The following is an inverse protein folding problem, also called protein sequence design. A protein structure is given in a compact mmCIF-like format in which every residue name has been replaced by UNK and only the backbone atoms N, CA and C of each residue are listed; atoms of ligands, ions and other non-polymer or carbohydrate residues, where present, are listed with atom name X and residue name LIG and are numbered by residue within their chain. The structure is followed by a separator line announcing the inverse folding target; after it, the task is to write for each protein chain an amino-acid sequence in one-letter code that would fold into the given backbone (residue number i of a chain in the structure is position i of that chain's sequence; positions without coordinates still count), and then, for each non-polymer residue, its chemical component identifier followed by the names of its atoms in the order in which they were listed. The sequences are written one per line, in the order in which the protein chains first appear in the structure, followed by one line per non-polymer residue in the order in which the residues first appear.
data_IF_479456417493
#
_entry.id   IF_479456417493
#
_cell.length_a   1.000
_cell.length_b   1.000
_cell.length_c   1.000
_cell.angle_alpha   90.00
_cell.angle_beta   90.00
_cell.angle_gamma   90.00
#
_symmetry.space_group_name_H-M   'P 1'
#
loop_
_entity.id
_entity.type
_entity.pdbx_description
1 polymer ?
#
# COMPACT_ATOMS: atom_id res chain seq x y z
N UNK A 1 9.37 -6.45 22.33
CA UNK A 1 9.00 -5.28 21.19
C UNK A 1 8.25 -6.42 20.77
N UNK A 2 6.72 -6.22 20.31
CA UNK A 2 5.85 -7.14 19.42
C UNK A 2 6.17 -6.26 17.75
N UNK A 3 6.80 -6.85 17.33
CA UNK A 3 7.47 -6.53 15.30
C UNK A 3 5.88 -7.21 14.84
N UNK A 4 4.92 -6.24 14.44
CA UNK A 4 3.43 -6.60 13.60
C UNK A 4 2.99 -6.67 12.21
N UNK A 5 3.80 -7.30 11.26
CA UNK A 5 3.37 -7.74 9.81
C UNK A 5 2.46 -7.61 9.68
N UNK A 6 1.45 -6.53 10.03
CA UNK A 6 0.12 -6.20 10.32
C UNK A 6 -0.56 -4.64 9.56
N UNK A 7 -1.55 -4.95 8.02
CA UNK A 7 -2.51 -4.18 7.89
C UNK A 7 -3.72 -4.54 8.63
N UNK A 8 -3.47 -3.93 10.39
CA UNK A 8 -5.27 -4.51 10.79
C UNK A 8 -6.15 -3.15 10.41
N UNK A 9 -7.37 -3.66 9.48
CA UNK A 9 -8.46 -2.84 8.68
C UNK A 9 -9.63 -2.73 9.59
N UNK A 10 -10.34 -1.98 9.58
CA UNK A 10 -11.78 -1.97 10.39
C UNK A 10 -12.58 -0.89 9.48
N UNK A 11 -13.31 -1.01 8.70
CA UNK A 11 -14.50 -0.84 7.96
C UNK A 11 -15.20 1.01 8.01
N UNK A 12 -15.69 1.12 6.81
CA UNK A 12 -15.89 2.43 6.39
C UNK A 12 -15.43 3.97 6.40
N UNK A 13 -14.99 4.66 5.19
CA UNK A 13 -15.57 6.06 5.81
C UNK A 13 -15.30 6.19 4.10
N UNK A 14 -16.32 6.95 3.63
CA UNK A 14 -16.83 7.80 2.55
C UNK A 14 -16.15 8.66 2.12
N UNK A 15 -15.54 8.83 0.79
CA UNK A 15 -15.30 10.12 0.72
C UNK A 15 -15.88 11.18 -0.49
N UNK A 16 -16.34 11.94 -0.24
CA UNK A 16 -16.98 12.95 -0.92
C UNK A 16 -15.66 13.89 -1.46
N UNK A 17 -15.77 13.69 -2.91
CA UNK A 17 -14.93 14.28 -4.04
C UNK A 17 -15.78 15.47 -4.76
N UNK A 18 -16.15 16.72 -3.81
CA UNK A 18 -16.34 18.08 -4.33
C UNK A 18 -15.21 18.96 -4.38
N UNK A 19 -15.44 19.22 -5.88
CA UNK A 19 -14.48 19.58 -6.89
C UNK A 19 -15.27 21.07 -6.77
N UNK A 20 -14.87 21.83 -6.11
CA UNK A 20 -14.92 23.58 -5.73
C UNK A 20 -13.45 24.45 -6.63
N UNK A 21 -13.63 25.29 -7.67
CA UNK A 21 -12.29 25.60 -7.85
C UNK A 21 -12.55 27.28 -7.85
N UNK A 22 -13.17 27.57 -6.82
CA UNK A 22 -12.63 29.06 -6.13
C UNK A 22 -12.26 29.42 -4.73
N UNK A 23 -11.36 30.00 -4.12
CA UNK A 23 -11.35 30.61 -3.07
C UNK A 23 -12.42 30.97 -2.25
N UNK A 24 -13.42 30.71 -1.16
CA UNK A 24 -14.36 31.39 -0.94
C UNK A 24 -13.49 32.96 0.42
N UNK A 25 -14.10 33.97 -0.20
CA UNK A 25 -13.51 34.50 1.11
C UNK A 25 -14.48 35.24 1.68
N UNK A 26 -14.44 35.13 2.60
CA UNK A 26 -15.32 35.71 3.97
C UNK A 26 -14.92 36.81 4.69
N UNK A 27 -15.27 37.91 4.61
CA UNK A 27 -14.95 39.47 5.60
C UNK A 27 -13.83 40.03 4.57
N UNK A 28 -12.93 39.56 3.56
CA UNK A 28 -11.34 39.88 3.21
C UNK A 28 -10.48 38.98 3.63
N UNK A 29 -10.83 38.00 4.43
CA UNK A 29 -9.59 37.24 5.17
C UNK A 29 -9.57 35.80 4.22
N UNK A 30 -8.70 35.81 3.43
CA UNK A 30 -8.76 34.27 2.29
C UNK A 30 -8.45 33.39 4.14
N UNK A 31 -9.34 32.16 3.97
CA UNK A 31 -9.54 31.12 4.22
C UNK A 31 -8.53 30.00 4.16
N UNK A 32 -7.36 29.71 4.88
CA UNK A 32 -7.14 28.83 4.50
C UNK A 32 -7.26 27.22 3.80
N UNK A 33 -6.91 27.12 3.07
CA UNK A 33 -7.01 25.63 1.74
C UNK A 33 -6.57 24.72 3.25
N UNK A 34 -7.76 23.68 3.21
CA UNK A 34 -7.21 22.52 3.91
C UNK A 34 -6.16 21.96 3.04
N UNK A 35 -5.24 21.51 3.95
CA UNK A 35 -3.94 20.64 2.14
C UNK A 35 -4.78 19.36 2.31
N UNK A 36 -4.82 19.45 1.00
CA UNK A 36 -5.09 18.28 0.10
C UNK A 36 -4.37 16.97 -0.30
N UNK A 37 -5.07 15.89 -0.19
CA UNK A 37 -4.93 14.84 -0.18
C UNK A 37 -3.70 14.69 -1.54
N UNK A 38 -2.85 14.11 -1.79
CA UNK A 38 -1.70 13.87 -3.10
C UNK A 38 -0.80 12.41 -2.69
N UNK A 39 -0.98 11.70 -4.53
CA UNK A 39 -0.06 10.99 -4.29
C UNK A 39 1.24 11.11 -5.18
N UNK A 40 2.42 10.88 -4.24
CA UNK A 40 3.62 12.11 -5.01
C UNK A 40 4.42 10.60 -5.05
N UNK A 41 5.50 10.48 -6.06
CA UNK A 41 6.53 9.80 -5.73
C UNK A 41 7.60 9.80 -5.43
N UNK A 42 8.44 9.04 -4.61
CA UNK A 42 9.40 9.72 -3.61
C UNK A 42 10.73 9.04 -4.66
N UNK A 43 11.61 9.85 -4.41
CA UNK A 43 12.80 9.72 -5.35
C UNK A 43 14.00 9.41 -4.00
N UNK A 44 14.04 9.91 -3.10
CA UNK A 44 14.72 9.28 -1.86
C UNK A 44 14.12 8.14 -1.14
N UNK A 45 14.24 6.90 -1.57
CA UNK A 45 13.21 6.08 -1.22
C UNK A 45 13.65 5.47 0.38
N UNK A 46 15.14 5.77 1.04
CA UNK A 46 16.14 5.48 1.95
C UNK A 46 15.33 6.24 3.20
N UNK A 47 15.11 7.16 2.80
CA UNK A 47 14.39 8.34 4.31
C UNK A 47 13.11 7.67 4.93
N UNK A 48 12.19 6.87 3.98
CA UNK A 48 11.41 6.07 4.99
C UNK A 48 11.76 4.48 5.03
N UNK A 49 12.45 4.41 5.41
CA UNK A 49 13.05 2.75 5.38
C UNK A 49 12.65 2.65 6.96
N UNK A 50 12.73 3.41 7.66
CA UNK A 50 11.80 2.86 9.12
C UNK A 50 10.26 2.58 9.42
N UNK A 51 10.00 3.45 8.28
CA UNK A 51 8.32 3.28 7.95
C UNK A 51 8.01 1.54 7.28
N UNK A 52 9.02 1.61 6.07
CA UNK A 52 8.88 0.26 5.06
C UNK A 52 9.27 -0.52 6.55
N UNK A 53 9.90 -0.71 7.61
CA UNK A 53 10.37 -1.73 8.24
C UNK A 53 8.98 -2.12 9.23
N UNK A 54 8.24 -1.32 9.44
CA UNK A 54 6.78 -1.46 9.72
C UNK A 54 6.00 -2.68 9.18
N UNK A 55 6.30 -3.14 7.54
CA UNK A 55 5.85 -3.86 7.38
C UNK A 55 6.44 -5.46 6.52
N UNK A 56 7.67 -4.95 7.10
CA UNK A 56 8.87 -6.13 6.61
C UNK A 56 9.89 -5.64 7.27
N UNK A 57 9.84 -6.22 8.25
CA UNK A 57 10.78 -5.96 9.40
C UNK A 57 12.31 -6.44 9.06
N UNK A 58 12.70 -6.80 8.59
CA UNK A 58 14.13 -6.87 7.72
C UNK A 58 14.87 -6.46 6.38
N UNK A 59 15.29 -5.00 7.05
CA UNK A 59 16.13 -4.12 6.12
C UNK A 59 16.91 -4.87 4.56
N UNK A 60 17.58 -6.49 5.04
CA UNK A 60 17.80 -7.01 3.57
C UNK A 60 17.11 -7.40 2.38
N UNK A 61 15.80 -7.68 3.29
CA UNK A 61 14.82 -8.05 2.16
C UNK A 61 14.03 -6.87 1.25
N UNK A 62 14.39 -5.82 2.18
CA UNK A 62 13.39 -4.68 1.79
C UNK A 62 14.59 -3.82 0.79
N UNK A 63 16.11 -4.33 0.33
CA UNK A 63 16.94 -3.12 -0.17
C UNK A 63 17.01 -4.26 -1.37
N UNK A 64 16.40 -6.07 -1.39
CA UNK A 64 16.69 -6.79 -2.50
C UNK A 64 15.43 -6.26 -3.73
N UNK A 65 14.65 -5.37 -3.47
CA UNK A 65 13.56 -4.89 -4.07
C UNK A 65 13.47 -3.35 -4.33
N UNK A 66 13.91 -2.49 -3.37
CA UNK A 66 13.63 -1.21 -3.02
C UNK A 66 14.52 -0.75 -4.54
N UNK A 67 15.83 -0.49 -4.88
CA UNK A 67 16.14 0.05 -5.57
C UNK A 67 15.43 -0.10 -7.00
N UNK A 68 14.77 -1.38 -7.60
CA UNK A 68 14.31 -1.32 -8.66
C UNK A 68 12.94 -0.85 -8.59
N UNK A 69 12.74 -0.39 -7.76
CA UNK A 69 10.89 0.02 -7.45
C UNK A 69 10.80 1.74 -7.37
N UNK A 70 9.49 1.25 -7.93
CA UNK A 70 8.69 2.75 -7.59
C UNK A 70 8.08 2.60 -6.18
N UNK A 71 8.49 4.07 -5.58
CA UNK A 71 7.81 4.27 -4.30
C UNK A 71 7.06 5.54 -4.42
N UNK A 72 5.69 5.34 -3.90
CA UNK A 72 4.87 6.14 -3.46
C UNK A 72 4.39 6.56 -2.40
N UNK A 73 4.24 7.90 -1.78
CA UNK A 73 3.58 8.22 -0.58
C UNK A 73 2.22 9.16 -0.61
N UNK A 74 1.29 8.73 0.15
CA UNK A 74 -0.36 9.50 0.00
C UNK A 74 0.39 10.44 1.34
N UNK A 75 0.60 11.92 0.89
CA UNK A 75 0.60 12.83 1.63
C UNK A 75 -0.55 13.66 1.66
N UNK A 76 -1.39 14.75 2.75
CA UNK A 76 -1.56 15.99 3.11
C UNK A 76 -1.08 16.69 3.84
N UNK A 77 -1.03 17.41 2.83
CA UNK A 77 0.66 18.41 2.82
C UNK A 77 2.14 18.23 2.39
N UNK A 78 2.35 18.40 3.84
CA UNK A 78 3.84 17.86 4.18
C UNK A 78 3.89 16.27 4.84
N UNK A 79 2.29 15.87 5.37
CA UNK A 79 2.65 15.04 6.38
C UNK A 79 1.77 13.63 5.88
N UNK A 80 2.99 12.43 5.95
CA UNK A 80 2.81 11.39 5.46
C UNK A 80 2.00 10.66 6.19
N UNK A 81 1.21 10.23 4.82
CA UNK A 81 -0.13 9.09 5.71
C UNK A 81 0.24 7.90 5.11
N UNK A 82 0.62 7.64 4.29
CA UNK A 82 0.80 5.73 3.72
C UNK A 82 2.00 5.83 2.64
N UNK A 83 3.03 4.67 2.54
CA UNK A 83 3.95 4.43 1.49
C UNK A 83 3.31 3.08 0.91
N UNK A 84 3.57 3.41 -0.61
CA UNK A 84 3.42 1.85 -1.36
C UNK A 84 4.79 1.49 -2.20
N UNK A 85 5.09 0.56 -1.98
CA UNK A 85 6.18 0.14 -3.05
C UNK A 85 6.33 -0.44 -4.04
N UNK A 86 6.32 -0.34 -5.14
CA UNK A 86 5.61 -1.30 -6.49
C UNK A 86 6.96 -1.78 -7.31
N UNK A 87 7.23 -2.91 -7.23
CA UNK A 87 8.39 -3.32 -8.56
C UNK A 87 7.77 -4.05 -9.73
N UNK A 88 8.38 -3.44 -10.44
CA UNK A 88 8.07 -3.73 -12.04
C UNK A 88 8.69 -5.09 -12.55
N UNK A 89 8.40 -6.08 -12.60
CA UNK A 89 8.11 -7.65 -13.12
C UNK A 89 8.71 -7.88 -14.40
N UNK A 90 7.41 -7.11 -15.28
CA UNK A 90 7.54 -7.71 -16.80
C UNK A 90 6.88 -6.63 -17.21
N UNK A 91 6.81 -6.52 -18.84
CA UNK A 91 6.54 -5.61 -19.19
C UNK A 91 5.04 -5.41 -19.39
N UNK A 92 4.25 -6.20 -18.32
CA UNK A 92 3.10 -6.44 -18.33
C UNK A 92 2.44 -7.06 -16.97
N UNK A 93 2.97 -6.86 -15.86
CA UNK A 93 3.33 -7.13 -14.47
C UNK A 93 3.69 -6.73 -13.56
N UNK A 94 3.14 -6.17 -12.67
CA UNK A 94 3.54 -5.76 -11.19
C UNK A 94 3.58 -6.13 -10.47
N UNK A 95 4.35 -5.69 -9.24
CA UNK A 95 4.13 -6.47 -7.68
C UNK A 95 3.81 -5.37 -6.79
N UNK A 96 3.15 -5.51 -5.75
CA UNK A 96 3.12 -4.76 -4.83
C UNK A 96 4.02 -5.46 -3.71
N UNK A 97 4.95 -4.69 -3.42
CA UNK A 97 5.60 -5.03 -2.73
C UNK A 97 6.00 -4.97 -1.03
N UNK A 98 5.76 -3.74 -0.68
CA UNK A 98 5.29 -2.89 0.82
C UNK A 98 3.93 -1.92 0.54
N UNK A 99 3.19 -2.25 1.61
CA UNK A 99 2.39 -0.93 1.67
C UNK A 99 2.00 -0.59 3.06
N UNK A 100 2.34 0.34 3.75
CA UNK A 100 2.34 1.15 4.82
C UNK A 100 1.70 1.95 5.02
N UNK A 101 0.55 2.46 6.73
CA UNK A 101 0.20 3.96 6.57
C UNK A 101 0.55 3.64 8.00
N UNK A 102 1.25 5.19 8.28
CA UNK A 102 1.69 5.21 9.58
C UNK A 102 0.74 5.35 10.70
N UNK A 103 1.06 5.02 11.89
CA UNK A 103 0.02 4.46 13.23
C UNK A 103 -0.70 5.49 13.40
N UNK A 104 -1.09 7.24 13.28
CA UNK A 104 -2.04 7.83 13.39
C UNK A 104 -3.12 7.67 12.71
N UNK A 105 -2.86 7.20 11.42
CA UNK A 105 -3.61 6.99 10.00
C UNK A 105 -4.35 5.89 9.69
N UNK A 106 -3.70 4.87 10.32
CA UNK A 106 -4.55 3.29 10.47
C UNK A 106 -5.67 3.37 10.76
N UNK A 107 -6.54 2.46 9.95
CA UNK A 107 -7.87 1.80 10.68
C UNK A 107 -8.79 3.10 9.54
N UNK A 108 -8.46 3.92 8.78
CA UNK A 108 -9.13 4.90 7.71
C UNK A 108 -9.23 4.71 6.53
N UNK A 109 -9.20 3.42 5.96
CA UNK A 109 -8.51 3.18 4.48
C UNK A 109 -7.72 4.06 3.67
N UNK A 110 -6.51 4.43 4.36
CA UNK A 110 -5.82 5.09 3.53
C UNK A 110 -4.99 4.27 2.84
N UNK A 111 -4.68 3.18 2.79
CA UNK A 111 -4.20 2.04 2.24
C UNK A 111 -4.45 1.84 0.90
N UNK A 112 -5.96 1.76 1.18
CA UNK A 112 -7.02 1.27 0.28
C UNK A 112 -6.66 2.47 -1.23
N UNK A 113 -6.91 3.48 -0.53
CA UNK A 113 -6.84 4.95 -1.24
C UNK A 113 -5.60 4.95 -2.27
N UNK A 114 -4.45 4.98 -1.36
CA UNK A 114 -3.20 4.93 -1.71
C UNK A 114 -3.36 3.77 -3.08
N UNK A 115 -3.29 2.37 -2.88
CA UNK A 115 -3.75 1.27 -3.84
C UNK A 115 -4.68 1.64 -4.94
N UNK A 116 -6.01 2.23 -4.37
CA UNK A 116 -6.74 2.02 -5.97
C UNK A 116 -6.19 3.74 -6.70
N UNK A 117 -5.56 4.43 -6.30
CA UNK A 117 -4.81 5.29 -7.10
C UNK A 117 -3.69 4.63 -8.03
N UNK A 118 -3.27 4.03 -7.38
CA UNK A 118 -1.66 3.08 -8.59
C UNK A 118 -2.37 2.34 -9.13
N UNK A 119 -3.35 1.60 -8.82
CA UNK A 119 -4.01 0.58 -9.81
C UNK A 119 -4.63 1.33 -10.88
N UNK A 120 -5.29 2.90 -10.77
CA UNK A 120 -5.76 3.96 -11.91
C UNK A 120 -4.50 4.16 -12.70
N UNK A 121 -3.50 4.58 -12.08
CA UNK A 121 -2.45 5.05 -12.66
C UNK A 121 -1.89 4.18 -13.83
N UNK A 122 -1.66 3.14 -13.07
CA UNK A 122 -0.73 2.18 -13.76
C UNK A 122 -1.56 1.23 -15.30
N UNK A 123 -2.81 0.73 -15.01
CA UNK A 123 -3.52 0.59 -15.52
C UNK A 123 -3.63 0.62 -17.31
N UNK A 124 -3.09 1.83 -17.67
CA UNK A 124 -3.09 2.45 -18.93
C UNK A 124 -1.13 1.39 -19.87
N UNK A 125 -0.89 1.34 -18.79
CA UNK A 125 0.38 0.49 -19.43
C UNK A 125 0.82 -1.32 -18.75
N UNK A 126 0.33 -1.27 -17.88
CA UNK A 126 0.24 -3.29 -16.89
C UNK A 126 -1.26 -4.02 -17.46
N UNK A 127 -1.21 -5.06 -17.09
CA UNK A 127 -2.38 -5.79 -17.62
C UNK A 127 -2.78 -6.09 -15.68
N UNK A 128 -1.39 -6.25 -15.04
CA UNK A 128 -1.82 -7.15 -13.64
C UNK A 128 -0.90 -6.84 -12.76
N UNK A 129 -1.54 -6.85 -11.31
CA UNK A 129 -0.56 -6.71 -10.47
C UNK A 129 -0.62 -7.69 -9.44
N UNK A 130 0.65 -8.16 -9.05
CA UNK A 130 0.95 -9.35 -7.80
C UNK A 130 1.05 -8.66 -6.43
N UNK A 131 0.38 -9.65 -5.50
CA UNK A 131 0.53 -9.02 -3.99
C UNK A 131 1.15 -10.02 -3.50
N UNK A 132 2.05 -10.65 -2.59
CA UNK A 132 2.36 -11.58 -1.89
C UNK A 132 2.51 -11.39 -0.42
N UNK A 133 1.76 -12.31 0.65
CA UNK A 133 0.59 -11.68 1.71
C UNK A 133 1.14 -13.00 2.67
N UNK A 134 0.30 -12.11 3.77
CA UNK A 134 0.32 -13.88 5.12
C UNK A 134 -1.53 -14.06 4.71
N UNK A 135 -1.95 -15.07 5.39
CA UNK A 135 -3.06 -15.67 5.34
C UNK A 135 -4.33 -14.27 6.12
N UNK A 136 -3.77 -13.64 7.18
CA UNK A 136 -4.52 -12.77 8.22
C UNK A 136 -4.87 -11.53 6.88
N UNK A 137 -3.95 -10.95 5.67
CA UNK A 137 -3.99 -10.11 5.38
C UNK A 137 -4.78 -10.16 3.90
N UNK A 138 -5.26 -11.73 3.32
CA UNK A 138 -5.81 -12.22 2.74
C UNK A 138 -7.41 -11.30 2.35
N UNK A 139 -7.76 -12.03 3.55
CA UNK A 139 -9.28 -10.41 3.14
C UNK A 139 -9.30 -9.21 2.77
N UNK A 140 -8.00 -8.78 3.00
CA UNK A 140 -7.90 -7.23 2.51
C UNK A 140 -7.40 -6.76 0.98
N UNK A 141 -6.54 -8.02 1.09
CA UNK A 141 -6.27 -7.16 -0.67
C UNK A 141 -7.48 -8.36 -1.74
N UNK A 142 -8.41 -9.25 -1.30
CA UNK A 142 -9.51 -9.87 -1.68
C UNK A 142 -10.37 -8.53 -2.23
N UNK A 143 -10.59 -7.96 -1.26
CA UNK A 143 -11.34 -6.80 -1.16
C UNK A 143 -11.38 -5.62 -1.90
N UNK A 144 -10.24 -5.54 -2.04
CA UNK A 144 -9.29 -4.17 -3.20
C UNK A 144 -8.84 -5.36 -4.43
N UNK A 145 -9.63 -6.37 -4.60
CA UNK A 145 -9.49 -7.05 -6.45
C UNK A 145 -8.61 -7.56 -6.46
N UNK A 146 -7.55 -8.37 -5.44
CA UNK A 146 -6.80 -9.51 -5.78
C UNK A 146 -7.09 -10.44 -4.92
N UNK A 147 -8.53 -11.13 -6.51
CA UNK A 147 -8.92 -12.19 -5.94
C UNK A 147 -8.19 -13.43 -6.73
N UNK A 148 -6.79 -13.34 -7.56
CA UNK A 148 -6.77 -14.70 -8.25
C UNK A 148 -6.07 -15.27 -7.50
N UNK A 149 -6.07 -16.41 -7.05
CA UNK A 149 -4.84 -16.85 -6.41
C UNK A 149 -3.56 -17.46 -7.43
N UNK A 150 -2.18 -17.39 -6.82
CA UNK A 150 -1.43 -17.44 -8.09
C UNK A 150 -0.15 -18.59 -7.87
N UNK A 151 0.46 -18.21 -6.58
CA UNK A 151 0.77 -19.66 -6.12
C UNK A 151 0.86 -19.58 -4.05
N UNK A 152 1.23 -20.30 -3.67
CA UNK A 152 1.88 -20.34 -2.54
C UNK A 152 4.20 -20.36 -2.66
N UNK A 153 4.39 -20.04 -1.73
CA UNK A 153 5.80 -20.03 -1.53
C UNK A 153 6.15 -20.60 -0.10
N UNK A 154 6.10 -22.24 -0.25
CA UNK A 154 6.43 -22.64 1.35
C UNK A 154 7.45 -22.10 2.10
N UNK A 155 7.32 -22.08 3.48
CA UNK A 155 8.32 -21.28 3.97
C UNK A 155 9.08 -20.85 4.32
N UNK A 156 8.37 -19.62 3.33
CA UNK A 156 9.48 -18.21 2.76
C UNK A 156 9.60 -17.71 4.58
N UNK A 157 9.04 -17.29 5.22
CA UNK A 157 9.10 -16.27 5.88
C UNK A 157 10.29 -17.44 7.09
N UNK A 158 9.99 -18.65 7.17
CA UNK A 158 11.28 -19.39 8.06
C UNK A 158 13.04 -19.54 7.22
N UNK A 159 12.80 -19.53 5.87
CA UNK A 159 14.12 -19.29 5.02
C UNK A 159 14.83 -18.34 4.88
N UNK A 160 13.65 -16.96 4.78
CA UNK A 160 14.44 -15.97 4.57
C UNK A 160 14.20 -15.10 5.65
N UNK A 161 13.93 -15.42 7.25
CA UNK A 161 14.03 -14.49 8.57
C UNK A 161 14.90 -15.39 9.45
N UNK A 162 15.78 -14.67 10.20
CA UNK A 162 16.45 -15.12 11.25
C UNK A 162 15.53 -15.15 12.47
N UNK A 163 14.30 -14.35 12.84
CA UNK A 163 13.30 -14.37 13.67
C UNK A 163 11.88 -14.69 13.33
N UNK A 164 11.09 -15.65 14.28
CA UNK A 164 9.65 -15.60 14.04
C UNK A 164 9.37 -14.62 13.64
N UNK A 165 8.12 -14.17 12.64
CA UNK A 165 7.82 -13.27 12.11
C UNK A 165 5.98 -13.51 12.07
N UNK A 166 5.45 -12.66 12.74
CA UNK A 166 4.11 -12.84 13.39
C UNK A 166 3.35 -11.73 12.80
N UNK A 167 1.88 -12.07 12.19
CA UNK A 167 0.98 -11.42 11.81
C UNK A 167 -0.54 -11.17 12.65
N UNK A 168 -0.06 -10.36 13.46
CA UNK A 168 -0.97 -10.36 14.65
C UNK A 168 -0.60 -12.09 15.95
N UNK A 169 -1.41 -12.58 16.19
CA UNK A 169 -1.25 -13.93 16.79
C UNK A 169 -0.96 -14.69 15.67
N UNK A 170 -0.54 -14.80 14.54
CA UNK A 170 -0.85 -15.78 13.48
C UNK A 170 1.14 -15.86 13.21
N UNK A 171 2.23 -17.31 13.60
CA UNK A 171 3.51 -16.86 13.58
C UNK A 171 3.46 -17.09 11.64
N UNK A 172 3.63 -16.59 10.94
CA UNK A 172 3.79 -16.54 9.08
C UNK A 172 4.91 -17.75 8.49
N UNK A 173 4.81 -18.75 8.33
CA UNK A 173 5.89 -19.71 7.57
C UNK A 173 5.28 -19.52 6.09
N UNK A 174 4.57 -19.52 5.70
CA UNK A 174 4.51 -19.53 3.57
C UNK A 174 4.00 -17.64 3.53
N UNK A 175 4.25 -17.16 1.93
CA UNK A 175 4.18 -16.37 1.33
C UNK A 175 3.27 -16.57 0.17
N UNK A 176 1.74 -15.77 0.23
CA UNK A 176 1.01 -15.99 -0.57
C UNK A 176 0.40 -15.44 -1.61
N UNK A 177 0.52 -15.58 -3.09
CA UNK A 177 0.45 -14.89 -4.42
C UNK A 177 -1.07 -14.69 -4.19
N UNK A 178 -1.29 -13.36 -4.90
CA UNK A 178 -2.97 -12.99 -5.18
C UNK A 178 -2.04 -12.36 -6.40
N UNK A 179 -3.22 -12.38 -7.35
CA UNK A 179 -3.12 -10.91 -8.52
C UNK A 179 -4.29 -10.22 -8.22
N UNK A 180 -4.05 -9.42 -8.97
CA UNK A 180 -5.37 -8.29 -9.83
C UNK A 180 -5.56 -8.10 -10.76
N UNK A 181 -6.60 -8.05 -11.98
CA UNK A 181 -6.46 -7.58 -12.90
C UNK A 181 -6.78 -5.74 -13.42
N UNK A 182 -5.38 -5.39 -13.79
CA UNK A 182 -5.36 -3.69 -13.80
C UNK A 182 -6.89 -3.48 -14.64
N UNK A 183 -7.02 -4.18 -16.23
CA UNK A 183 -7.89 -3.73 -16.92
C UNK A 183 -9.26 -3.82 -16.73
N UNK A 184 -10.06 -5.03 -15.90
CA UNK A 184 -10.85 -5.35 -15.43
C UNK A 184 -11.80 -4.06 -14.49
N UNK A 185 -13.00 -3.70 -14.79
CA UNK A 185 -13.67 -2.48 -14.79
C UNK A 185 -14.01 -2.68 -12.94
N UNK A 186 -13.93 -1.99 -12.19
CA UNK A 186 -14.55 -1.87 -10.90
C UNK A 186 -15.52 -2.11 -10.91
N UNK A 187 -16.16 -3.16 -10.59
CA UNK A 187 -17.84 -2.82 -10.43
C UNK A 187 -17.65 -2.35 -9.34
N UNK A 188 -18.44 -1.30 -9.14
CA UNK A 188 -18.80 -0.35 -8.22
C UNK A 188 -19.87 -0.89 -7.33
N UNK A 189 -19.63 -1.63 -6.16
CA UNK A 189 -20.73 -2.14 -5.35
C UNK A 189 -21.19 -1.29 -4.23
#
# INVERSE_FOLDING_TARGET
MQKYCGCVFSEEMRYNNHNTTKPSISNGYEIPREPRMQVKKIENKEDYMDLLLEADPLKDMIHKYLNDSDVYALKKGDELISIAVILHIDRKTLELKNIVTTEKYRNKGYAKTLLKSLCGNYKQKYDRMLVGTTENNIPFYVKQGFDKYEKTVKNFFIDNYNEEIKDGDLICTDLIYYSKDLKKKFKDN
#
